data_IF_282151460431
#
_entry.id   IF_282151460431
#
_cell.length_a   1.000
_cell.length_b   1.000
_cell.length_c   1.000
_cell.angle_alpha   90.00
_cell.angle_beta   90.00
_cell.angle_gamma   90.00
#
_symmetry.space_group_name_H-M   'P 1'
#
loop_
_entity.id
_entity.type
_entity.pdbx_description
1 polymer ?
#
# COMPACT_ATOMS: atom_id res chain seq x y z
N UNK A 1 -10.26 -11.88 0.13
CA UNK A 1 -9.09 -10.40 0.62
C UNK A 1 -9.88 -9.96 1.91
N UNK A 2 -8.62 -9.82 2.40
CA UNK A 2 -8.88 -8.99 3.55
C UNK A 2 -8.23 -7.16 3.34
N UNK A 3 -9.72 -6.21 3.81
CA UNK A 3 -9.21 -4.99 4.03
C UNK A 3 -8.24 -4.54 4.68
N UNK A 4 -7.82 -3.31 5.20
CA UNK A 4 -6.90 -3.40 5.79
C UNK A 4 -6.99 -3.41 6.98
N UNK A 5 -8.43 -3.16 7.82
CA UNK A 5 -8.94 -3.64 9.38
C UNK A 5 -8.28 -5.22 9.35
N UNK A 6 -8.71 -5.80 8.37
CA UNK A 6 -8.85 -6.92 8.29
C UNK A 6 -6.88 -8.05 8.86
N UNK A 7 -6.73 -7.20 7.88
CA UNK A 7 -5.16 -7.36 7.45
C UNK A 7 -4.32 -7.04 8.73
N UNK A 8 -4.72 -5.84 9.22
CA UNK A 8 -4.14 -5.22 10.48
C UNK A 8 -4.31 -5.95 11.67
N UNK A 9 -5.22 -6.89 11.86
CA UNK A 9 -5.83 -7.82 12.88
C UNK A 9 -4.96 -9.33 12.72
N UNK A 10 -4.49 -9.60 11.56
CA UNK A 10 -4.17 -11.12 10.82
C UNK A 10 -2.45 -10.98 11.18
N UNK A 11 -2.39 -10.12 10.82
CA UNK A 11 -1.12 -9.62 10.49
C UNK A 11 -0.49 -8.35 10.93
N UNK A 12 -0.53 -8.42 12.31
CA UNK A 12 -0.13 -7.00 13.25
C UNK A 12 1.23 -6.16 13.15
N UNK A 13 2.24 -7.64 13.17
CA UNK A 13 3.60 -7.09 13.26
C UNK A 13 3.83 -6.65 11.87
N UNK A 14 3.66 -6.77 10.64
CA UNK A 14 4.07 -6.52 9.06
C UNK A 14 2.92 -5.25 9.26
N UNK A 15 2.00 -5.15 9.89
CA UNK A 15 1.05 -3.84 9.49
C UNK A 15 1.33 -2.67 10.12
N UNK A 16 2.13 -2.96 11.57
CA UNK A 16 2.90 -1.86 11.95
C UNK A 16 4.16 -1.16 11.64
N UNK A 17 5.17 -2.54 11.08
CA UNK A 17 6.26 -1.87 10.18
C UNK A 17 5.91 -1.16 8.67
N UNK A 18 4.44 -1.29 8.08
CA UNK A 18 3.90 -0.73 7.51
C UNK A 18 3.72 0.74 7.39
N UNK A 19 3.01 0.38 8.43
CA UNK A 19 2.27 1.97 8.87
C UNK A 19 3.32 2.85 9.57
N UNK A 20 4.10 2.71 10.22
CA UNK A 20 5.76 3.11 10.48
C UNK A 20 6.38 3.88 9.44
N UNK A 21 7.22 2.43 8.75
CA UNK A 21 7.62 3.27 7.35
C UNK A 21 7.04 4.10 6.27
N UNK A 22 5.79 3.89 6.05
CA UNK A 22 4.97 4.76 5.24
C UNK A 22 4.91 5.92 5.73
N UNK A 23 4.45 6.51 6.89
CA UNK A 23 4.38 7.75 7.93
C UNK A 23 6.06 8.41 8.02
N UNK A 24 7.41 7.61 8.02
CA UNK A 24 8.47 7.98 7.91
C UNK A 24 9.33 8.45 6.85
N UNK A 25 8.33 7.77 5.65
CA UNK A 25 8.53 8.60 4.24
C UNK A 25 7.88 9.35 3.63
N UNK A 26 6.89 10.41 4.46
CA UNK A 26 6.17 11.23 4.07
C UNK A 26 4.73 10.24 2.87
N UNK A 27 4.61 9.51 3.44
CA UNK A 27 3.87 7.93 2.35
C UNK A 27 4.33 7.73 1.47
N UNK A 28 5.51 8.07 0.68
CA UNK A 28 5.84 7.60 0.01
C UNK A 28 6.22 6.00 -0.36
N UNK A 29 5.25 4.84 -1.39
CA UNK A 29 5.74 3.66 -1.75
C UNK A 29 6.12 3.63 -2.96
N UNK A 30 6.79 2.39 -3.02
CA UNK A 30 7.41 1.64 -4.80
C UNK A 30 5.82 0.57 -5.02
N UNK A 31 5.09 1.52 -5.94
CA UNK A 31 3.71 0.57 -6.62
C UNK A 31 4.34 -0.45 -7.75
N UNK A 32 4.21 -1.58 -7.35
CA UNK A 32 4.12 -2.72 -8.24
C UNK A 32 3.15 -2.93 -9.34
N UNK A 33 2.64 -3.13 -10.47
CA UNK A 33 1.81 -3.36 -11.46
C UNK A 33 2.53 -3.71 -12.55
N UNK A 34 1.83 -4.74 -13.37
CA UNK A 34 1.43 -5.65 -14.21
C UNK A 34 1.17 -4.87 -15.90
N UNK A 35 2.12 -4.68 -16.51
CA UNK A 35 2.53 -4.11 -17.72
C UNK A 35 1.52 -4.81 -19.13
N UNK A 36 0.74 -4.57 -20.46
CA UNK A 36 0.20 -5.35 -20.88
C UNK A 36 1.62 -6.22 -21.38
N UNK A 37 2.41 -6.17 -21.40
CA UNK A 37 3.51 -6.94 -22.13
C UNK A 37 4.15 -8.05 -20.95
N UNK A 38 3.84 -8.03 -19.97
CA UNK A 38 3.70 -8.70 -19.25
C UNK A 38 5.22 -8.47 -17.88
N UNK A 39 5.87 -7.42 -17.91
CA UNK A 39 6.46 -7.06 -17.44
C UNK A 39 6.30 -6.34 -15.99
N UNK A 40 6.73 -6.53 -14.95
CA UNK A 40 6.33 -5.57 -14.02
C UNK A 40 7.12 -4.15 -14.00
N UNK A 41 5.85 -3.32 -13.55
CA UNK A 41 6.09 -1.53 -13.90
C UNK A 41 6.49 -1.54 -11.99
N UNK A 42 7.55 -0.39 -11.52
CA UNK A 42 7.48 0.22 -10.46
C UNK A 42 7.45 1.73 -10.75
N UNK A 43 6.68 1.88 -9.44
CA UNK A 43 6.43 3.71 -9.64
C UNK A 43 6.00 4.37 -8.09
N UNK A 44 6.82 5.12 -8.06
CA UNK A 44 6.29 6.17 -7.22
C UNK A 44 5.10 6.28 -6.24
N UNK A 45 4.50 6.37 -5.56
CA UNK A 45 3.18 6.87 -5.29
C UNK A 45 3.00 6.91 -3.68
N UNK A 46 2.19 7.94 -2.81
CA UNK A 46 1.79 8.28 -1.89
C UNK A 46 0.00 7.27 -1.52
N UNK A 47 0.49 6.43 -1.17
CA UNK A 47 -1.46 5.59 -1.09
C UNK A 47 -1.49 6.02 0.49
N UNK A 48 -2.63 6.44 1.09
CA UNK A 48 -3.32 7.37 1.80
C UNK A 48 -4.26 5.99 2.93
N UNK A 49 -4.31 6.24 4.04
CA UNK A 49 -5.11 5.76 4.81
C UNK A 49 -6.52 6.79 5.12
N UNK A 50 -7.52 6.26 5.12
CA UNK A 50 -8.75 6.61 4.83
C UNK A 50 -10.14 5.85 5.40
N UNK A 51 -10.77 6.17 6.05
CA UNK A 51 -12.06 5.85 6.90
C UNK A 51 -12.00 4.29 7.14
N UNK A 52 -10.74 3.66 7.67
CA UNK A 52 -10.40 2.36 7.98
C UNK A 52 -9.52 1.96 6.45
N UNK A 53 -9.70 2.05 5.62
CA UNK A 53 -9.01 1.28 4.61
C UNK A 53 -7.73 1.86 3.73
N UNK A 54 -7.13 1.29 3.03
CA UNK A 54 -5.75 1.75 2.40
C UNK A 54 -6.24 2.14 0.89
N UNK A 55 -5.74 3.11 0.33
CA UNK A 55 -6.36 4.39 -1.13
C UNK A 55 -5.28 4.29 -1.78
N UNK A 56 -5.46 3.45 -3.28
CA UNK A 56 -4.26 3.48 -4.36
C UNK A 56 -4.93 4.96 -5.09
N UNK A 57 -4.87 6.27 -4.79
CA UNK A 57 -5.46 7.21 -5.46
C UNK A 57 -4.50 8.44 -5.84
N UNK A 58 -4.34 8.76 -7.08
CA UNK A 58 -3.63 9.70 -7.18
C UNK A 58 -3.93 10.55 -8.86
N UNK A 59 -2.79 11.27 -9.85
CA UNK A 59 -3.04 11.67 -10.88
C UNK A 59 -3.64 11.06 -11.80
N UNK A 60 -4.92 11.65 -12.70
CA UNK A 60 -5.83 10.31 -13.38
C UNK A 60 -4.58 9.96 -14.58
N UNK A 61 -5.03 9.36 -15.59
CA UNK A 61 -4.25 9.07 -16.90
C UNK A 61 -2.66 8.25 -16.69
N UNK A 62 -2.23 7.82 -15.49
CA UNK A 62 -1.21 7.09 -15.41
C UNK A 62 -1.19 5.82 -15.74
N UNK A 63 0.43 5.87 -16.06
CA UNK A 63 0.32 4.13 -16.92
C UNK A 63 0.37 2.77 -15.81
N UNK A 64 0.16 3.53 -14.56
CA UNK A 64 0.28 2.70 -13.09
C UNK A 64 -1.08 2.03 -13.05
N UNK A 65 -1.97 3.03 -13.45
CA UNK A 65 -3.56 3.06 -13.03
C UNK A 65 -4.01 2.71 -14.13
N UNK A 66 -3.83 2.83 -15.58
CA UNK A 66 -4.11 1.90 -16.56
C UNK A 66 -3.50 0.21 -16.31
N UNK A 67 -2.35 0.31 -15.75
CA UNK A 67 -2.17 -1.25 -15.76
C UNK A 67 -2.93 -2.17 -14.69
N UNK A 68 -3.47 -1.00 -13.46
CA UNK A 68 -4.26 -1.57 -12.51
C UNK A 68 -6.01 -1.90 -13.06
N UNK A 69 -6.20 -1.34 -14.79
CA UNK A 69 -7.76 -0.89 -14.86
C UNK A 69 -7.49 -2.61 -15.73
N UNK A 70 -6.38 -2.84 -15.80
CA UNK A 70 -6.76 -4.10 -17.12
C UNK A 70 -5.99 -5.31 -16.17
N UNK A 71 -5.33 -5.05 -14.79
CA UNK A 71 -4.96 -6.45 -13.97
C UNK A 71 -4.64 -5.73 -12.72
N UNK A 72 -5.91 -6.16 -11.89
CA UNK A 72 -5.95 -5.81 -10.58
C UNK A 72 -4.65 -5.92 -9.73
N UNK A 73 -4.08 -6.87 -10.26
CA UNK A 73 -2.62 -7.33 -9.08
C UNK A 73 -2.12 -6.07 -8.71
N UNK A 74 -1.51 -5.87 -7.89
CA UNK A 74 -0.51 -5.24 -7.17
C UNK A 74 0.41 -6.06 -6.19
N UNK A 75 1.45 -5.12 -6.08
CA UNK A 75 2.56 -5.33 -4.70
C UNK A 75 2.87 -3.54 -4.42
N UNK A 76 2.79 -3.32 -2.72
CA UNK A 76 3.48 -2.28 -2.20
C UNK A 76 4.17 -2.47 -1.81
N UNK A 77 5.23 -1.36 -2.06
CA UNK A 77 6.38 -1.60 -1.05
C UNK A 77 6.86 -0.18 -0.46
N UNK A 78 7.03 -0.26 1.37
CA UNK A 78 7.60 1.08 1.77
C UNK A 78 8.63 1.56 1.06
N UNK A 79 8.60 3.03 1.51
CA UNK A 79 9.85 3.47 0.60
C UNK A 79 11.69 2.95 1.46
N UNK A 80 11.85 2.56 1.29
CA UNK A 80 13.54 2.07 1.37
C UNK A 80 14.88 3.21 1.65
N UNK A 81 15.44 3.57 2.93
CA UNK A 81 15.65 4.64 3.47
C UNK A 81 17.00 4.74 3.09
N UNK A 82 17.79 2.89 3.75
CA UNK A 82 19.03 2.76 3.95
C UNK A 82 19.52 1.26 3.37
N UNK A 83 20.91 1.47 3.28
CA UNK A 83 20.96 -0.41 2.68
C UNK A 83 21.25 -1.60 3.70
N UNK A 84 20.83 -0.89 4.61
CA UNK A 84 21.41 -1.86 6.04
C UNK A 84 19.06 -1.96 6.41
N UNK A 85 18.66 -1.20 5.82
CA UNK A 85 17.27 -1.36 6.21
C UNK A 85 17.19 -1.54 7.48
N UNK A 86 17.75 -0.13 8.16
CA UNK A 86 18.26 -0.14 9.76
C UNK A 86 16.99 -0.06 10.80
N UNK A 87 15.91 0.61 10.14
CA UNK A 87 14.10 0.68 10.34
C UNK A 87 13.53 -0.53 9.98
N UNK A 88 14.10 -1.53 9.43
CA UNK A 88 12.77 -2.15 8.47
C UNK A 88 12.28 -1.95 7.36
N UNK A 89 11.50 -2.70 6.51
CA UNK A 89 10.81 -2.88 5.28
C UNK A 89 9.77 -3.09 5.48
N UNK A 90 8.55 -2.89 4.67
CA UNK A 90 6.93 -3.80 4.47
C UNK A 90 6.83 -3.89 3.18
N UNK A 91 6.26 -4.83 2.91
CA UNK A 91 5.55 -5.03 1.46
C UNK A 91 4.30 -5.83 1.70
N UNK A 92 3.08 -5.15 0.89
CA UNK A 92 2.34 -5.79 1.06
C UNK A 92 1.48 -6.49 -0.50
N UNK A 93 0.67 -7.17 -0.89
CA UNK A 93 -0.02 -7.53 -2.40
C UNK A 93 -1.38 -8.40 -2.30
N UNK A 94 -1.70 -7.76 -3.18
CA UNK A 94 -3.34 -8.55 -3.42
C UNK A 94 -3.87 -8.15 -4.89
N UNK A 95 -4.92 -7.75 -4.34
CA UNK A 95 -5.76 -6.77 -5.43
C UNK A 95 -6.43 -5.47 -5.28
N UNK A 96 -6.79 -4.83 -6.26
CA UNK A 96 -7.61 -3.27 -5.96
C UNK A 96 -9.00 -3.97 -6.49
N UNK A 97 -9.84 -3.35 -6.17
CA UNK A 97 -11.46 -2.75 -6.66
C UNK A 97 -11.29 -1.28 -6.81
N UNK A 98 -11.97 -1.13 -7.65
CA UNK A 98 -11.89 0.43 -8.18
C UNK A 98 -13.23 0.89 -7.75
N UNK A 99 -13.54 2.08 -6.93
CA UNK A 99 -14.60 2.26 -6.00
C UNK A 99 -14.94 3.63 -6.49
N UNK A 100 -16.51 3.61 -7.64
CA UNK A 100 -17.00 4.49 -8.07
C UNK A 100 -17.79 5.08 -6.97
N UNK A 101 -17.86 5.76 -6.23
CA UNK A 101 -18.66 6.30 -4.97
C UNK A 101 -18.06 7.69 -4.90
N UNK A 102 -19.57 8.67 -5.00
CA UNK A 102 -19.12 9.71 -5.59
C UNK A 102 -18.99 10.76 -3.65
N UNK A 103 -19.73 9.93 -2.82
CA UNK A 103 -20.07 10.74 -2.08
C UNK A 103 -19.13 10.06 -0.83
N UNK A 104 -18.37 9.05 -1.26
CA UNK A 104 -16.81 8.75 -0.67
C UNK A 104 -15.98 9.26 -1.43
N UNK A 105 -15.88 9.87 -2.53
CA UNK A 105 -14.90 10.56 -3.20
C UNK A 105 -14.83 11.97 -2.62
N UNK A 106 -16.38 12.62 -2.47
CA UNK A 106 -16.25 13.72 -1.65
C UNK A 106 -15.46 14.08 -0.24
N UNK A 107 -15.96 12.89 0.54
CA UNK A 107 -15.73 13.02 1.98
C UNK A 107 -13.66 12.65 1.44
N UNK A 108 -13.34 12.01 0.89
CA UNK A 108 -11.99 11.82 0.62
C UNK A 108 -11.00 13.06 0.38
N UNK A 109 -12.10 13.59 -0.87
CA UNK A 109 -10.88 15.44 -1.17
C UNK A 109 -10.98 16.19 0.16
N UNK A 110 -12.52 16.08 0.60
CA UNK A 110 -12.47 16.82 2.06
C UNK A 110 -11.29 16.62 2.76
N UNK A 111 -11.30 15.39 3.22
CA UNK A 111 -9.77 14.93 4.10
C UNK A 111 -8.66 15.41 3.45
N UNK A 112 -7.99 15.00 2.25
CA UNK A 112 -6.64 15.25 1.99
C UNK A 112 -6.80 16.76 1.35
N UNK A 113 -7.91 17.72 1.19
CA UNK A 113 -7.01 19.27 1.51
C UNK A 113 -7.41 19.74 3.39
N UNK A 114 -7.88 19.22 3.99
CA UNK A 114 -7.99 19.13 5.34
C UNK A 114 -6.02 18.61 5.87
N UNK A 115 -5.78 17.56 5.77
CA UNK A 115 -4.66 16.87 6.06
C UNK A 115 -3.44 17.79 5.03
N UNK A 116 -3.26 18.12 3.63
CA UNK A 116 -2.30 18.69 3.18
C UNK A 116 -2.49 19.85 2.53
N UNK A 117 -3.33 20.38 2.44
CA UNK A 117 -4.19 21.53 1.67
C UNK A 117 -4.24 21.32 0.21
N UNK A 118 -4.29 20.25 -0.70
CA UNK A 118 -3.97 19.99 -1.67
C UNK A 118 -5.88 19.98 -1.90
N UNK A 119 -6.27 20.82 -2.66
CA UNK A 119 -7.97 20.82 -3.49
C UNK A 119 -8.16 20.22 -4.62
N UNK A 120 -8.33 19.07 -3.87
CA UNK A 120 -9.05 18.44 -5.22
C UNK A 120 -10.67 18.09 -5.18
N UNK A 121 -11.29 18.70 -4.44
CA UNK A 121 -12.56 19.35 -4.28
C UNK A 121 -13.46 19.06 -5.25
N UNK A 122 -14.77 18.53 -5.86
CA UNK A 122 -14.98 18.72 -6.91
C UNK A 122 -14.69 18.37 -8.51
N UNK A 123 -13.28 17.54 -8.00
CA UNK A 123 -12.64 17.09 -9.16
C UNK A 123 -13.17 15.59 -9.08
N UNK A 124 -13.15 15.10 -10.87
CA UNK A 124 -13.58 13.88 -10.76
C UNK A 124 -12.72 12.90 -10.29
N UNK A 125 -12.72 12.00 -9.38
CA UNK A 125 -12.05 10.77 -9.62
C UNK A 125 -11.93 9.73 -10.95
N UNK A 126 -10.93 9.65 -11.71
CA UNK A 126 -10.79 8.46 -12.53
C UNK A 126 -11.09 7.20 -11.97
N UNK A 127 -9.78 6.93 -10.71
CA UNK A 127 -9.83 5.96 -10.95
C UNK A 127 -9.57 5.68 -9.08
N UNK A 128 -10.08 5.11 -8.17
CA UNK A 128 -10.16 5.05 -6.66
C UNK A 128 -10.07 3.79 -6.20
N UNK A 129 -8.92 3.52 -6.40
CA UNK A 129 -8.84 1.96 -5.88
C UNK A 129 -8.63 1.55 -4.16
N UNK A 130 -9.30 0.87 -3.92
CA UNK A 130 -9.29 0.47 -2.54
C UNK A 130 -8.15 -0.88 -2.74
N UNK A 131 -7.45 -1.33 -1.59
CA UNK A 131 -6.39 -2.09 -1.72
C UNK A 131 -7.02 -3.29 -0.81
N UNK A 132 -7.22 -4.51 -1.62
CA UNK A 132 -7.03 -5.56 -0.65
C UNK A 132 -6.34 -6.56 -0.93
N UNK A 133 -6.13 -7.33 -0.13
CA UNK A 133 -4.45 -8.16 0.48
C UNK A 133 -4.45 -9.39 0.66
N UNK A 134 -3.79 -10.19 0.54
CA UNK A 134 -3.86 -12.10 0.43
C UNK A 134 -2.42 -12.07 0.90
N UNK A 135 -1.41 -11.39 0.93
CA UNK A 135 0.30 -11.18 1.70
C UNK A 135 0.41 -10.34 2.09
N UNK A 136 1.55 -10.82 2.80
CA UNK A 136 2.48 -9.79 2.72
C UNK A 136 3.64 -9.94 3.94
N UNK A 137 4.76 -9.06 3.48
CA UNK A 137 6.06 -9.50 4.42
C UNK A 137 6.63 -8.65 4.97
N UNK A 138 7.26 -8.82 6.23
CA UNK A 138 7.90 -7.32 6.86
C UNK A 138 9.20 -7.66 7.24
N UNK A 139 10.54 -7.17 7.14
CA UNK A 139 11.87 -7.13 7.07
C UNK A 139 12.27 -6.24 8.46
N UNK A 140 12.45 -7.15 9.51
CA UNK A 140 13.34 -5.78 10.64
C UNK A 140 14.63 -6.30 11.27
N UNK A 141 15.11 -5.34 11.60
CA UNK A 141 16.62 -5.68 12.16
C UNK A 141 16.49 -5.58 14.08
N UNK A 142 17.18 -6.76 14.51
CA UNK A 142 16.75 -6.51 16.16
C UNK A 142 18.13 -7.26 16.17
N UNK A 143 19.21 -6.80 17.11
CA UNK A 143 20.58 -7.35 18.03
C UNK A 143 21.20 -7.92 16.82
N UNK A 144 21.43 -7.36 15.61
CA UNK A 144 22.16 -7.72 14.79
C UNK A 144 21.94 -9.33 13.66
N UNK A 145 20.47 -9.43 13.74
CA UNK A 145 19.67 -10.22 12.89
C UNK A 145 18.68 -9.73 12.20
N UNK A 146 18.51 -10.35 11.23
CA UNK A 146 17.23 -9.46 10.13
C UNK A 146 16.20 -11.03 10.38
N UNK A 147 15.18 -10.49 10.92
CA UNK A 147 13.56 -11.05 11.20
C UNK A 147 12.70 -11.05 9.93
N UNK A 148 12.25 -12.18 9.04
CA UNK A 148 11.55 -11.64 7.86
C UNK A 148 10.19 -12.24 8.48
N UNK A 149 9.21 -11.47 8.75
CA UNK A 149 7.60 -12.32 8.81
C UNK A 149 7.17 -12.11 7.81
N UNK A 150 6.27 -13.12 7.16
CA UNK A 150 5.76 -13.04 6.40
C UNK A 150 4.19 -13.44 6.58
N UNK A 151 3.26 -13.41 5.74
CA UNK A 151 1.71 -13.30 6.14
C UNK A 151 1.09 -13.96 4.72
N UNK A 152 0.00 -14.49 5.07
CA UNK A 152 -0.94 -15.00 4.02
C UNK A 152 -2.48 -14.79 4.27
N UNK A 153 -2.91 -14.47 3.68
CA UNK A 153 -5.02 -14.36 3.80
C UNK A 153 -5.15 -15.99 4.46
N UNK A 154 -5.72 -16.27 5.09
CA UNK A 154 -6.34 -17.59 6.30
C UNK A 154 -5.06 -18.26 6.70
N UNK A 155 -3.93 -18.10 7.08
CA UNK A 155 -2.41 -17.83 7.74
C UNK A 155 -2.26 -17.39 8.61
N UNK A 156 -1.31 -17.62 9.68
CA UNK A 156 -1.12 -16.90 10.81
C UNK A 156 0.62 -15.98 10.39
N UNK A 157 1.11 -15.21 10.87
CA UNK A 157 2.02 -14.65 10.36
C UNK A 157 3.39 -15.84 10.76
N UNK A 158 4.48 -16.11 9.96
CA UNK A 158 5.56 -17.11 10.32
C UNK A 158 6.95 -15.74 10.14
N UNK A 159 7.77 -16.01 11.09
CA UNK A 159 9.00 -15.24 11.27
C UNK A 159 10.03 -16.40 10.87
N UNK A 160 11.01 -15.76 10.09
CA UNK A 160 12.27 -16.57 9.82
C UNK A 160 13.50 -15.54 10.04
N UNK A 161 14.12 -15.94 10.83
CA UNK A 161 15.72 -15.05 11.51
C UNK A 161 16.54 -15.39 10.30
N UNK A 162 17.30 -14.33 10.11
CA UNK A 162 18.77 -14.91 9.19
C UNK A 162 19.71 -13.91 10.25
N UNK A 163 20.83 -14.49 10.06
CA UNK A 163 22.39 -14.12 11.17
C UNK A 163 23.36 -13.84 9.60
#
# INVERSE_FOLDING_TARGET
>A
MAGWEAFRTHAPSIAEVFVRRHAATGNLCLLGTLRPDGFPRVSPMEPRFFEGELWLVGMPRTAKFDDLARDPRFTLHTATVDTHVSDGDAKVWGTVTDVHDEALHRRFAEAVYEEIGLDIRGEPFEHCYRAGFVGASAVTVTDGHLDITTWREGWPETVVRKH
#
